data_IF_756901875744
#
_entry.id   IF_756901875744
#
_cell.length_a   1.000
_cell.length_b   1.000
_cell.length_c   1.000
_cell.angle_alpha   90.00
_cell.angle_beta   90.00
_cell.angle_gamma   90.00
#
_symmetry.space_group_name_H-M   'P 1'
#
loop_
_entity.id
_entity.type
_entity.pdbx_description
1 polymer ?
#
# COMPACT_ATOMS: atom_id res chain seq x y z
N UNK A 1 -1.87 4.80 -24.29
CA UNK A 1 -3.39 4.98 -23.23
C UNK A 1 -2.55 4.59 -21.93
N UNK A 2 -3.39 5.86 -20.89
CA UNK A 2 -3.55 5.50 -19.50
C UNK A 2 -4.13 4.50 -19.14
N UNK A 3 -3.47 3.17 -18.73
CA UNK A 3 -3.90 2.22 -18.03
C UNK A 3 -4.96 2.83 -16.90
N UNK A 4 -6.31 2.70 -17.55
CA UNK A 4 -7.94 3.04 -16.73
C UNK A 4 -6.95 2.95 -15.19
N UNK A 5 -7.16 3.61 -14.13
CA UNK A 5 -7.22 3.44 -12.98
C UNK A 5 -8.31 2.96 -12.80
N UNK A 6 -9.21 2.01 -11.96
CA UNK A 6 -10.45 1.30 -12.21
C UNK A 6 -11.28 2.12 -10.72
N UNK A 7 -11.95 2.94 -11.65
CA UNK A 7 -13.18 4.18 -10.60
C UNK A 7 -13.99 3.19 -10.13
N UNK A 8 -14.49 3.90 -8.84
CA UNK A 8 -15.67 3.18 -7.70
C UNK A 8 -17.09 4.16 -7.88
N UNK A 9 -17.52 3.91 -8.40
CA UNK A 9 -18.57 4.38 -8.98
C UNK A 9 -19.57 4.83 -6.97
N UNK A 10 -19.54 3.23 -6.71
CA UNK A 10 -20.31 3.47 -5.38
C UNK A 10 -19.94 4.80 -4.22
N UNK A 11 -18.72 5.36 -4.66
CA UNK A 11 -18.63 6.56 -3.50
C UNK A 11 -17.56 7.60 -4.55
N UNK A 12 -18.23 7.40 -5.92
CA UNK A 12 -18.34 8.81 -6.71
C UNK A 12 -16.35 8.96 -7.34
N UNK A 13 -15.96 7.81 -6.63
CA UNK A 13 -14.17 8.27 -6.59
C UNK A 13 -13.73 7.74 -8.63
N UNK A 14 -12.83 8.67 -8.85
CA UNK A 14 -12.38 8.65 -9.96
C UNK A 14 -11.02 7.41 -10.19
N UNK A 15 -10.90 6.84 -8.60
CA UNK A 15 -10.12 5.79 -8.95
C UNK A 15 -10.63 4.82 -7.38
N UNK A 16 -10.13 3.38 -7.12
CA UNK A 16 -10.41 2.82 -5.72
C UNK A 16 -8.88 3.09 -5.15
N UNK A 17 -9.78 3.56 -3.82
CA UNK A 17 -8.42 3.77 -2.49
C UNK A 17 -8.53 3.24 -1.68
N UNK A 18 -7.72 3.34 -0.66
CA UNK A 18 -7.88 2.46 0.31
C UNK A 18 -8.51 3.92 1.29
N UNK A 19 -9.20 3.15 2.49
CA UNK A 19 -9.72 4.50 3.27
C UNK A 19 -8.96 4.05 4.87
N UNK A 20 -9.20 4.72 6.11
CA UNK A 20 -9.30 4.29 7.40
C UNK A 20 -10.11 3.40 7.58
N UNK A 21 -11.49 2.99 6.81
CA UNK A 21 -12.58 1.67 7.31
C UNK A 21 -12.21 0.64 6.09
N UNK A 22 -11.49 0.61 5.23
CA UNK A 22 -11.70 -0.50 3.78
C UNK A 22 -10.10 -0.36 3.63
N UNK A 23 -9.97 -1.89 3.53
CA UNK A 23 -8.72 -1.78 2.70
C UNK A 23 -9.61 -3.30 1.45
N UNK A 24 -8.72 -2.17 -0.09
CA UNK A 24 -8.88 -3.10 -1.06
C UNK A 24 -7.57 -3.07 -1.79
N UNK A 25 -7.16 -4.30 -1.47
CA UNK A 25 -5.97 -4.18 -2.26
C UNK A 25 -5.58 -3.58 -3.73
N UNK A 26 -6.53 -3.47 -4.85
CA UNK A 26 -6.33 -2.94 -6.34
C UNK A 26 -6.10 -1.28 -6.11
N UNK A 27 -6.18 -0.58 -5.09
CA UNK A 27 -5.79 0.64 -4.88
C UNK A 27 -4.19 0.71 -4.68
N UNK A 28 -3.60 -0.10 -4.81
CA UNK A 28 -2.33 -0.24 -4.62
C UNK A 28 -1.51 -0.70 -6.53
N UNK A 29 -2.26 -0.80 -6.94
CA UNK A 29 -2.25 -0.66 -8.63
C UNK A 29 -2.31 0.88 -9.48
N UNK A 30 -2.75 1.81 -8.39
CA UNK A 30 -3.64 2.83 -8.73
C UNK A 30 -1.66 3.64 -9.61
N UNK A 31 -2.00 4.06 -10.78
CA UNK A 31 -1.11 4.98 -11.58
C UNK A 31 -1.22 6.41 -10.84
N UNK A 32 -2.03 6.60 -10.40
CA UNK A 32 -2.32 8.19 -10.03
C UNK A 32 -1.54 8.43 -8.68
N UNK A 33 -0.22 8.97 -9.05
CA UNK A 33 0.52 9.53 -7.42
C UNK A 33 0.16 9.84 -6.36
N UNK A 34 -0.76 10.98 -6.62
CA UNK A 34 -1.42 11.26 -5.55
C UNK A 34 -2.06 9.82 -4.52
N UNK A 35 -3.26 9.53 -5.85
CA UNK A 35 -4.45 8.40 -4.95
C UNK A 35 -3.62 7.64 -3.74
N UNK A 36 -2.45 6.75 -5.18
CA UNK A 36 -1.59 5.70 -4.10
C UNK A 36 -0.72 6.30 -3.57
N UNK A 37 -0.06 7.47 -2.96
CA UNK A 37 0.33 8.18 -1.48
C UNK A 37 -0.79 7.89 -0.35
N UNK A 38 -2.28 8.42 -0.71
CA UNK A 38 -3.44 8.69 0.23
C UNK A 38 -3.09 7.25 0.62
N UNK A 39 -3.43 6.15 -0.35
CA UNK A 39 -3.85 4.99 -0.06
C UNK A 39 -3.02 4.29 0.95
N UNK A 40 -1.91 4.41 0.72
CA UNK A 40 -0.51 4.15 1.58
C UNK A 40 -0.68 4.65 2.66
N UNK A 41 -0.66 5.86 3.10
CA UNK A 41 -1.47 6.45 3.88
C UNK A 41 -2.39 6.26 4.85
N UNK A 42 -3.12 5.70 4.29
CA UNK A 42 -4.85 4.86 5.03
C UNK A 42 -4.40 3.56 5.28
N UNK A 43 -3.51 2.63 4.88
CA UNK A 43 -3.27 1.28 4.74
C UNK A 43 -1.96 1.36 5.87
N UNK A 44 -1.01 2.61 6.08
CA UNK A 44 -0.28 2.60 7.45
C UNK A 44 -1.37 2.52 8.57
N UNK A 45 -1.97 3.49 8.53
CA UNK A 45 -2.34 3.69 9.97
C UNK A 45 -3.33 2.48 9.93
N UNK A 46 -4.44 1.24 9.26
CA UNK A 46 -5.01 0.01 8.88
C UNK A 46 -4.20 -0.58 9.79
N UNK A 47 -2.66 -1.12 9.35
CA UNK A 47 -1.47 -1.93 9.89
C UNK A 47 -1.76 -1.55 10.88
N UNK A 48 -1.26 -0.09 11.88
CA UNK A 48 -1.10 0.07 13.32
C UNK A 48 -2.25 -0.44 13.61
N UNK A 49 -3.18 -0.41 13.39
CA UNK A 49 -4.09 -0.66 14.52
C UNK A 49 -4.78 -1.96 14.36
N UNK A 50 -5.17 -2.33 13.33
CA UNK A 50 -5.85 -3.53 12.90
C UNK A 50 -4.77 -4.87 12.50
N UNK A 51 -4.89 -6.24 13.61
CA UNK A 51 -4.52 -7.08 13.60
C UNK A 51 -5.03 -8.24 11.74
N UNK A 52 -6.44 -8.14 12.15
CA UNK A 52 -7.52 -8.71 11.20
C UNK A 52 -6.63 -7.84 9.56
N UNK A 53 -6.45 -6.67 9.37
CA UNK A 53 -5.87 -5.67 8.39
C UNK A 53 -4.32 -6.64 8.13
N UNK A 54 -3.53 -6.67 8.97
CA UNK A 54 -2.37 -7.47 8.74
C UNK A 54 -2.56 -8.94 8.38
N UNK A 55 -2.99 -9.80 8.62
CA UNK A 55 -3.27 -10.89 8.26
C UNK A 55 -3.92 -10.99 6.80
N UNK A 56 -5.26 -10.31 6.47
CA UNK A 56 -5.90 -9.67 5.17
C UNK A 56 -4.77 -9.82 4.29
N UNK A 57 -3.54 -8.56 4.00
CA UNK A 57 -2.47 -8.32 3.79
C UNK A 57 -1.95 -9.07 3.12
N UNK A 58 -1.65 -10.22 3.98
CA UNK A 58 -0.57 -10.84 4.03
C UNK A 58 -1.25 -12.31 3.19
N UNK A 59 -2.76 -12.55 3.45
CA UNK A 59 -2.88 -13.64 2.70
C UNK A 59 -3.51 -13.44 1.02
N UNK A 60 -3.49 -12.19 0.97
CA UNK A 60 -3.77 -11.61 -0.68
C UNK A 60 -2.87 -11.13 -1.08
N UNK A 61 -1.38 -11.48 -0.73
CA UNK A 61 -0.29 -10.53 -1.41
C UNK A 61 0.05 -9.51 -1.60
N UNK A 62 -0.64 -8.83 -0.33
CA UNK A 62 -0.30 -7.70 -0.56
C UNK A 62 0.94 -6.67 -0.20
N UNK A 63 1.51 -7.57 0.66
CA UNK A 63 2.93 -7.20 0.98
C UNK A 63 4.08 -7.54 -0.21
N UNK A 64 3.72 -8.45 -1.04
CA UNK A 64 5.01 -8.47 -2.38
C UNK A 64 4.32 -7.52 -3.60
N UNK A 65 3.25 -6.51 -3.30
CA UNK A 65 2.75 -5.39 -4.29
C UNK A 65 3.39 -4.61 -4.14
N UNK A 66 3.46 -4.40 -2.62
CA UNK A 66 4.33 -3.10 -1.32
C UNK A 66 5.93 -3.03 -1.70
N UNK A 67 6.38 -4.28 -1.72
CA UNK A 67 7.61 -4.74 -2.24
C UNK A 67 8.23 -4.13 -3.30
N UNK A 68 6.82 -4.75 -4.42
CA UNK A 68 7.30 -4.06 -5.94
C UNK A 68 7.28 -2.56 -6.12
N UNK A 69 6.16 -1.93 -5.23
CA UNK A 69 6.31 -0.43 -5.10
C UNK A 69 7.46 0.30 -4.61
N UNK A 70 8.15 -0.53 -3.74
CA UNK A 70 9.15 0.18 -2.97
C UNK A 70 10.40 -0.09 -4.18
N UNK A 71 10.56 -1.33 -4.44
CA UNK A 71 11.99 -1.66 -5.89
C UNK A 71 11.50 -0.36 -7.08
N UNK A 72 10.53 0.02 -7.47
CA UNK A 72 10.00 0.89 -8.49
C UNK A 72 10.51 2.26 -8.06
N UNK A 73 10.07 2.34 -6.83
CA UNK A 73 10.41 3.86 -6.25
C UNK A 73 11.89 4.20 -5.67
N UNK A 74 12.40 5.35 -5.61
CA UNK A 74 13.59 5.42 -5.01
C UNK A 74 13.61 7.20 -4.69
N UNK A 75 14.54 6.76 -3.25
CA UNK A 75 14.56 7.64 -2.89
C UNK A 75 15.21 9.19 -2.85
N UNK A 76 16.20 8.55 -4.11
CA UNK A 76 16.93 9.54 -5.00
C UNK A 76 16.44 9.85 -5.99
N UNK A 77 15.08 9.97 -6.25
CA UNK A 77 14.62 10.91 -7.11
C UNK A 77 13.87 12.16 -6.48
N UNK A 78 14.41 12.89 -7.86
CA UNK A 78 14.01 14.48 -7.66
C UNK A 78 12.94 14.55 -7.55
N UNK A 79 12.03 13.61 -7.89
CA UNK A 79 10.56 13.91 -7.63
C UNK A 79 10.03 13.52 -6.35
N UNK A 80 9.82 14.59 -5.48
CA UNK A 80 9.22 14.36 -3.84
C UNK A 80 8.16 13.15 -3.92
N UNK A 81 7.29 13.06 -5.20
CA UNK A 81 5.98 12.00 -4.63
C UNK A 81 6.53 10.60 -4.69
N UNK A 82 7.62 10.51 -5.21
CA UNK A 82 8.40 9.24 -5.07
C UNK A 82 8.83 9.00 -4.32
N UNK A 83 9.44 9.88 -3.25
CA UNK A 83 9.91 9.84 -2.02
C UNK A 83 9.17 9.63 -1.00
N UNK A 84 8.06 9.88 -1.01
CA UNK A 84 6.66 9.98 -0.23
C UNK A 84 6.32 8.13 -0.69
N UNK A 85 5.76 8.30 -1.84
CA UNK A 85 5.62 6.99 -2.05
C UNK A 85 6.57 5.52 -1.20
N UNK A 86 8.00 5.94 -1.13
CA UNK A 86 8.73 4.99 -1.11
C UNK A 86 8.96 5.25 0.80
N UNK A 87 8.91 6.29 1.31
CA UNK A 87 8.65 6.55 2.64
C UNK A 87 7.70 5.18 3.35
N UNK A 88 6.83 5.95 2.60
CA UNK A 88 5.01 5.13 3.46
C UNK A 88 5.10 3.88 2.94
N UNK A 89 5.38 3.18 1.58
CA UNK A 89 5.66 1.90 1.75
C UNK A 89 6.65 1.11 2.44
N UNK A 90 8.02 1.67 2.64
CA UNK A 90 8.73 1.46 3.68
C UNK A 90 8.09 1.24 5.20
N UNK A 91 7.54 2.28 5.52
CA UNK A 91 6.58 2.07 7.00
C UNK A 91 5.66 1.61 7.16
N UNK A 92 4.85 1.26 6.03
CA UNK A 92 4.41 -0.22 6.27
C UNK A 92 4.80 -1.72 6.38
N UNK A 93 5.84 -1.65 5.62
CA UNK A 93 6.57 -3.49 6.09
C UNK A 93 7.08 -3.36 7.10
N UNK A 94 7.84 -2.51 7.82
CA UNK A 94 8.64 -2.01 8.74
C UNK A 94 6.98 -2.12 10.29
N UNK A 95 6.29 -1.42 10.09
CA UNK A 95 5.32 -1.56 10.81
C UNK A 95 4.59 -3.06 10.95
N UNK A 96 4.10 -3.39 9.46
CA UNK A 96 4.02 -5.17 9.77
C UNK A 96 5.19 -5.82 10.23
N UNK A 97 6.48 -6.02 9.75
CA UNK A 97 7.26 -6.41 10.47
C UNK A 97 7.57 -6.89 12.02
N UNK A 98 7.33 -5.46 12.79
CA UNK A 98 7.31 -5.36 13.85
C UNK A 98 5.96 -6.06 14.92
N UNK A 99 5.00 -5.71 14.31
CA UNK A 99 3.71 -5.95 14.77
C UNK A 99 3.28 -7.03 14.05
N UNK A 100 3.71 -7.66 13.10
CA UNK A 100 3.40 -9.32 12.35
C UNK A 100 3.45 -10.56 12.94
N UNK A 101 2.94 -11.38 12.72
CA UNK A 101 2.60 -12.68 13.05
C UNK A 101 4.41 -13.44 12.47
N UNK A 102 4.86 -14.43 12.94
CA UNK A 102 6.10 -14.97 12.49
C UNK A 102 5.82 -15.57 10.70
N UNK A 103 4.69 -15.72 10.16
CA UNK A 103 4.59 -15.94 9.00
C UNK A 103 4.02 -14.43 7.81
N UNK A 104 3.80 -13.54 8.49
CA UNK A 104 4.22 -11.86 7.63
C UNK A 104 5.72 -12.01 8.22
N UNK A 105 6.50 -12.27 8.84
CA UNK A 105 7.48 -11.48 9.35
C UNK A 105 8.28 -12.78 7.64
N UNK A 106 8.28 -13.96 7.89
CA UNK A 106 8.88 -14.95 6.90
C UNK A 106 8.68 -14.18 5.49
N UNK A 107 7.72 -14.18 5.22
CA UNK A 107 7.10 -14.10 3.78
C UNK A 107 7.52 -12.36 3.28
N UNK A 108 8.36 -11.38 4.05
CA UNK A 108 8.80 -10.46 3.93
C UNK A 108 10.31 -10.28 3.47
N UNK A 109 10.72 -11.74 3.70
CA UNK A 109 12.56 -12.08 3.72
C UNK A 109 12.64 -12.54 2.90
N UNK A 110 11.46 -13.86 1.92
CA UNK A 110 11.53 -14.06 0.92
C UNK A 110 11.28 -13.44 -0.71
#
# INVERSE_FOLDING_TARGET
MRDCNFYFPTNNKAAVTITSALYDRRALDCTAPLALVNSLSHLHYLINTSTRIRELVSKDGGFERLMRILRNTSVKSQRVMNVWKWSLTFNCLVAAGIRGTYEIRMGLVN
#
